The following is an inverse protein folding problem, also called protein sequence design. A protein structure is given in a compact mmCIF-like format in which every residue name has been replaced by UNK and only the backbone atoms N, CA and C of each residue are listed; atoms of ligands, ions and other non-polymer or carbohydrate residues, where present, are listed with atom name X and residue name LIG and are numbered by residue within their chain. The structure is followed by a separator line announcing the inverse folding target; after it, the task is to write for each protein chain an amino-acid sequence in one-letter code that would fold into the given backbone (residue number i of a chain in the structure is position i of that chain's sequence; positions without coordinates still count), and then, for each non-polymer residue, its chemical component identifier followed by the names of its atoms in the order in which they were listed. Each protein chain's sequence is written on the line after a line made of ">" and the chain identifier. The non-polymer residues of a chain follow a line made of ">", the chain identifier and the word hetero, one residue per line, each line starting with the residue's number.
data_IF_980016101382
#
_entry.id   IF_980016101382
#
_cell.length_a   1.000
_cell.length_b   1.000
_cell.length_c   1.000
_cell.angle_alpha   90.00
_cell.angle_beta   90.00
_cell.angle_gamma   90.00
#
_symmetry.space_group_name_H-M   'P 1'
#
loop_
_entity.id
_entity.type
_entity.pdbx_description
1 polymer ?
#
# COMPACT_ATOMS: atom_id res chain seq x y z
N UNK A 1 9.82 23.57 10.94
CA UNK A 1 9.65 23.32 9.99
C UNK A 1 7.93 22.30 9.81
N UNK A 2 7.28 22.25 9.71
CA UNK A 2 6.23 22.98 10.86
C UNK A 2 4.53 22.66 9.89
N UNK A 3 4.19 21.58 11.23
CA UNK A 3 2.40 21.68 11.16
C UNK A 3 1.78 21.29 9.96
N UNK A 4 2.06 21.31 8.62
CA UNK A 4 1.42 21.81 7.53
C UNK A 4 0.93 20.52 6.69
N UNK A 5 1.96 19.51 6.91
CA UNK A 5 2.16 18.38 6.51
C UNK A 5 1.03 17.27 7.26
N UNK A 6 0.80 17.49 8.66
CA UNK A 6 0.10 16.86 9.79
C UNK A 6 -1.29 17.23 9.06
N UNK A 7 -1.38 18.56 8.50
CA UNK A 7 -2.86 18.63 7.98
C UNK A 7 -3.31 18.20 6.63
N UNK A 8 -1.93 18.00 5.99
CA UNK A 8 -3.11 17.28 4.87
C UNK A 8 -2.92 15.86 4.58
N UNK A 9 -2.34 15.09 5.53
CA UNK A 9 -2.75 13.52 5.82
C UNK A 9 -4.22 13.22 6.54
N UNK A 10 -3.91 14.30 7.85
CA UNK A 10 -5.47 14.56 8.66
C UNK A 10 -6.36 14.93 7.56
N UNK A 11 -6.29 15.85 6.46
CA UNK A 11 -7.11 16.80 5.52
C UNK A 11 -7.60 15.49 4.29
N UNK A 12 -7.01 14.44 4.42
CA UNK A 12 -7.66 13.48 3.29
C UNK A 12 -8.41 12.07 4.25
N UNK A 13 -8.65 12.15 5.55
CA UNK A 13 -9.21 11.30 6.21
C UNK A 13 -10.56 12.42 6.41
N UNK A 14 -10.23 13.43 6.95
CA UNK A 14 -11.48 14.57 7.54
C UNK A 14 -11.70 15.74 6.29
N UNK A 15 -11.36 15.36 5.29
CA UNK A 15 -11.79 16.58 4.32
C UNK A 15 -12.53 15.95 2.70
N UNK A 16 -12.64 14.65 2.97
CA UNK A 16 -13.97 14.17 1.80
C UNK A 16 -15.28 13.87 2.45
N UNK A 17 -15.67 13.67 3.66
CA UNK A 17 -17.39 13.66 4.09
C UNK A 17 -17.27 12.13 3.96
N UNK A 18 -16.67 11.52 2.85
CA UNK A 18 -17.21 10.34 2.48
C UNK A 18 -16.10 8.98 3.53
N UNK A 19 -17.21 7.92 3.58
CA UNK A 19 -16.75 7.21 4.58
C UNK A 19 -15.82 6.12 3.38
N UNK A 20 -14.65 5.88 4.52
CA UNK A 20 -13.96 4.61 3.57
C UNK A 20 -14.29 3.73 2.39
N UNK A 21 -13.30 4.17 1.16
CA UNK A 21 -13.97 3.13 0.09
C UNK A 21 -14.96 1.74 0.80
N UNK A 22 -16.37 1.86 -0.13
CA UNK A 22 -17.18 0.71 0.07
C UNK A 22 -17.20 0.08 -1.20
N UNK A 23 -17.92 -1.32 -1.04
CA UNK A 23 -18.24 -1.82 -2.70
C UNK A 23 -18.58 -1.44 -3.34
N UNK A 24 -18.45 -0.41 -4.69
CA UNK A 24 -18.97 -0.12 -5.31
C UNK A 24 -19.81 -1.04 -6.39
N UNK A 25 -20.41 -0.55 -7.88
CA UNK A 25 -20.73 -1.60 -8.65
C UNK A 25 -19.78 -2.06 -9.53
N UNK A 26 -18.58 -1.33 -9.73
CA UNK A 26 -17.54 -1.39 -10.28
C UNK A 26 -16.66 -2.53 -9.94
N UNK A 27 -16.76 -2.36 -8.67
CA UNK A 27 -16.09 -3.63 -7.86
C UNK A 27 -16.83 -4.90 -8.02
N UNK A 28 -18.32 -5.33 -7.61
CA UNK A 28 -19.26 -6.19 -7.98
C UNK A 28 -19.03 -6.92 -9.31
N UNK A 29 -19.22 -5.88 -9.74
CA UNK A 29 -19.12 -6.06 -11.60
C UNK A 29 -17.94 -7.10 -12.00
N UNK A 30 -16.76 -6.44 -11.18
CA UNK A 30 -15.58 -6.89 -11.78
C UNK A 30 -14.89 -8.44 -11.13
N UNK A 31 -15.49 -8.62 -9.60
CA UNK A 31 -15.67 -9.89 -9.01
C UNK A 31 -16.61 -11.26 -9.53
N UNK A 32 -17.86 -10.64 -10.28
CA UNK A 32 -18.93 -11.98 -10.31
C UNK A 32 -19.42 -11.64 -11.74
N UNK A 33 -18.82 -10.43 -12.73
CA UNK A 33 -19.27 -10.24 -14.15
C UNK A 33 -19.62 -11.25 -14.89
N UNK A 34 -18.49 -12.20 -14.69
CA UNK A 34 -18.17 -13.22 -16.10
C UNK A 34 -19.27 -14.71 -15.14
N UNK A 35 -19.08 -14.64 -13.77
CA UNK A 35 -19.67 -15.95 -12.78
C UNK A 35 -21.05 -16.32 -12.48
N UNK A 36 -21.87 -14.67 -13.08
CA UNK A 36 -23.29 -14.91 -12.63
C UNK A 36 -24.06 -15.24 -14.20
N UNK A 37 -25.00 -16.24 -14.08
CA UNK A 37 -26.01 -16.20 -14.88
C UNK A 37 -27.52 -16.72 -14.46
N UNK A 38 -28.34 -16.47 -15.13
CA UNK A 38 -29.50 -16.59 -14.79
C UNK A 38 -30.34 -16.28 -13.78
N UNK A 39 -30.72 -17.39 -12.65
CA UNK A 39 -31.71 -16.49 -11.49
C UNK A 39 -30.64 -16.13 -10.31
N UNK A 40 -29.45 -16.60 -10.52
CA UNK A 40 -28.02 -16.21 -9.71
C UNK A 40 -27.49 -14.60 -9.69
N UNK A 41 -28.03 -14.31 -11.38
CA UNK A 41 -28.04 -12.86 -11.41
C UNK A 41 -28.91 -12.00 -10.84
N UNK A 42 -29.89 -12.11 -10.88
CA UNK A 42 -31.46 -11.65 -10.49
C UNK A 42 -31.06 -11.39 -8.96
N UNK A 43 -31.04 -12.17 -8.54
CA UNK A 43 -30.71 -12.69 -6.67
C UNK A 43 -29.47 -11.72 -6.01
N UNK A 44 -28.52 -12.06 -7.05
CA UNK A 44 -27.18 -11.03 -6.48
C UNK A 44 -27.31 -9.51 -6.48
N UNK A 45 -27.46 -9.59 -7.36
CA UNK A 45 -27.87 -7.75 -7.82
C UNK A 45 -28.79 -7.27 -7.05
N UNK A 46 -29.90 -7.83 -6.95
CA UNK A 46 -31.18 -7.39 -5.62
C UNK A 46 -30.51 -7.24 -4.73
N UNK A 47 -29.75 -8.18 -3.97
CA UNK A 47 -29.09 -8.16 -3.04
C UNK A 47 -27.89 -6.77 -2.53
N UNK A 48 -27.16 -6.63 -4.06
CA UNK A 48 -26.31 -5.74 -3.84
C UNK A 48 -26.94 -4.22 -4.33
N UNK A 49 -27.98 -4.06 -4.83
CA UNK A 49 -28.69 -2.81 -4.76
C UNK A 49 -29.46 -2.40 -3.22
N UNK A 50 -29.96 -3.14 -2.52
CA UNK A 50 -29.84 -3.47 -1.26
C UNK A 50 -28.94 -2.80 -0.41
N UNK A 51 -27.98 -3.07 -0.51
CA UNK A 51 -26.29 -2.79 0.24
C UNK A 51 -25.63 -1.65 -0.17
N UNK A 52 -25.85 -1.09 -1.30
CA UNK A 52 -25.81 -0.44 -2.14
C UNK A 52 -26.84 1.25 -1.30
N UNK A 53 -28.26 1.24 -1.31
CA UNK A 53 -29.12 1.87 -0.80
C UNK A 53 -28.55 2.13 0.78
N UNK A 54 -28.40 0.98 1.19
CA UNK A 54 -28.14 1.23 2.96
C UNK A 54 -26.94 2.03 3.25
N UNK A 55 -25.69 1.48 2.68
CA UNK A 55 -24.49 2.39 2.60
C UNK A 55 -24.53 3.79 2.02
N UNK A 56 -25.46 4.27 1.02
CA UNK A 56 -25.79 5.82 0.77
C UNK A 56 -26.51 6.17 2.13
N UNK A 57 -27.45 5.60 2.97
CA UNK A 57 -27.99 6.19 3.95
C UNK A 57 -26.99 6.57 5.19
N UNK A 58 -25.81 5.97 4.99
CA UNK A 58 -24.54 5.75 5.86
C UNK A 58 -23.86 7.57 5.73
N UNK A 59 -23.75 7.73 4.33
CA UNK A 59 -23.17 8.81 4.13
C UNK A 59 -24.15 10.07 3.61
N UNK A 60 -25.27 9.86 4.08
CA UNK A 60 -26.08 10.67 3.93
C UNK A 60 -26.70 11.39 5.87
N UNK A 61 -26.29 10.42 6.42
CA UNK A 61 -26.30 10.82 8.14
C UNK A 61 -25.80 12.11 8.61
N UNK A 62 -26.11 13.28 9.59
CA UNK A 62 -26.40 14.57 9.81
C UNK A 62 -25.02 15.40 9.33
N UNK A 63 -24.68 16.01 8.86
CA UNK A 63 -23.40 17.25 8.38
C UNK A 63 -23.23 17.39 9.31
N UNK A 64 -21.55 17.63 9.41
CA UNK A 64 -20.72 17.79 10.35
C UNK A 64 -21.39 19.56 10.97
N UNK A 65 -21.77 19.24 12.37
CA UNK A 65 -21.72 20.70 13.44
C UNK A 65 -19.90 21.32 12.82
N UNK A 66 -20.27 22.65 12.83
CA UNK A 66 -19.29 24.17 12.75
C UNK A 66 -18.58 23.50 13.98
N UNK A 67 -18.52 23.09 15.10
CA UNK A 67 -18.19 23.11 16.56
C UNK A 67 -17.06 21.70 17.00
N UNK A 68 -17.20 20.74 15.61
CA UNK A 68 -16.74 19.27 15.85
C UNK A 68 -15.09 19.03 15.77
N UNK A 69 -14.77 19.14 16.67
CA UNK A 69 -13.23 18.58 17.17
C UNK A 69 -12.02 17.80 15.83
N UNK A 70 -11.31 18.00 15.37
CA UNK A 70 -10.29 16.69 14.85
C UNK A 70 -10.87 15.48 15.46
N UNK A 71 -10.33 15.37 16.66
CA UNK A 71 -10.51 13.74 17.51
C UNK A 71 -12.16 13.01 17.36
N UNK A 72 -12.93 14.48 17.57
CA UNK A 72 -15.08 13.96 17.48
C UNK A 72 -15.24 13.79 15.80
N UNK A 73 -14.40 14.36 14.81
CA UNK A 73 -14.33 13.73 13.47
C UNK A 73 -14.28 12.52 13.78
N UNK A 74 -12.88 11.85 13.50
CA UNK A 74 -12.17 10.89 13.92
C UNK A 74 -13.18 9.76 14.47
N UNK A 75 -13.59 9.87 15.49
CA UNK A 75 -14.43 9.34 16.23
C UNK A 75 -15.88 8.70 15.39
N UNK A 76 -16.66 9.79 14.78
CA UNK A 76 -17.63 9.58 13.80
C UNK A 76 -17.63 8.86 12.61
N UNK A 77 -15.99 8.93 11.60
CA UNK A 77 -15.98 8.27 10.59
C UNK A 77 -15.36 6.67 11.00
N UNK A 78 -14.84 6.87 12.46
CA UNK A 78 -14.33 5.17 12.75
C UNK A 78 -15.84 4.40 12.99
N UNK A 79 -17.21 5.45 13.00
CA UNK A 79 -18.56 4.56 13.68
C UNK A 79 -19.24 4.21 12.19
N UNK A 80 -18.83 5.25 11.51
CA UNK A 80 -19.63 4.88 9.72
C UNK A 80 -18.80 4.06 9.27
N UNK A 81 -17.19 4.26 9.38
CA UNK A 81 -16.64 2.81 8.82
C UNK A 81 -17.49 1.59 9.38
N UNK A 82 -17.24 1.54 10.81
CA UNK A 82 -17.90 0.05 11.40
C UNK A 82 -18.80 -0.25 10.90
N UNK A 83 -20.13 0.53 10.63
CA UNK A 83 -20.97 0.07 10.32
C UNK A 83 -21.49 -0.20 8.48
N UNK A 84 -20.47 0.97 7.52
CA UNK A 84 -20.14 0.44 6.19
C UNK A 84 -19.70 -1.11 6.34
N UNK A 85 -18.85 -1.52 7.19
CA UNK A 85 -18.19 -2.77 7.02
C UNK A 85 -19.12 -4.08 7.60
N UNK A 86 -19.83 -3.59 8.57
CA UNK A 86 -20.99 -4.27 9.02
C UNK A 86 -21.89 -4.93 7.47
N UNK A 87 -22.54 -4.05 7.02
CA UNK A 87 -23.47 -4.03 5.85
C UNK A 87 -22.37 -4.71 4.38
N UNK A 88 -21.09 -4.64 4.47
CA UNK A 88 -20.37 -5.16 3.41
C UNK A 88 -20.17 -6.98 4.08
N UNK A 89 -19.98 -7.16 5.18
CA UNK A 89 -20.26 -8.74 5.93
C UNK A 89 -21.48 -9.21 5.93
N UNK A 90 -22.50 -8.45 6.17
CA UNK A 90 -23.68 -8.90 5.26
C UNK A 90 -24.22 -9.41 4.28
N UNK A 91 -23.71 -8.30 3.03
CA UNK A 91 -23.81 -8.41 1.42
C UNK A 91 -22.64 -10.00 1.07
N UNK A 92 -21.89 -9.86 1.76
CA UNK A 92 -20.73 -11.18 2.03
C UNK A 92 -21.71 -12.58 2.26
N UNK A 93 -22.09 -12.68 3.21
CA UNK A 93 -22.81 -13.29 4.08
C UNK A 93 -24.06 -13.90 2.98
N UNK A 94 -24.79 -12.92 2.43
CA UNK A 94 -25.62 -12.97 1.80
C UNK A 94 -25.68 -13.75 0.54
N UNK A 95 -24.42 -13.37 -0.77
CA UNK A 95 -24.33 -13.87 -1.45
C UNK A 95 -23.30 -15.30 -1.17
N UNK A 96 -22.86 -15.12 -0.30
CA UNK A 96 -22.25 -16.96 0.09
C UNK A 96 -23.84 -18.25 0.37
N UNK A 97 -25.09 -17.37 0.26
CA UNK A 97 -26.08 -18.57 0.30
C UNK A 97 -26.12 -18.97 -0.83
N UNK A 98 -26.54 -18.21 -2.11
CA UNK A 98 -26.67 -18.13 -3.21
C UNK A 98 -26.27 -19.17 -3.96
N UNK A 99 -25.02 -19.60 -3.60
CA UNK A 99 -24.08 -20.73 -4.44
C UNK A 99 -22.64 -21.07 -3.56
N UNK A 100 -22.52 -22.41 -3.86
CA UNK A 100 -21.43 -22.45 -3.16
C UNK A 100 -20.32 -23.63 -3.64
N UNK A 101 -20.53 -23.30 -5.15
CA UNK A 101 -18.90 -23.54 -6.16
C UNK A 101 -18.56 -22.67 -6.07
N UNK A 102 -17.31 -23.05 -6.21
CA UNK A 102 -15.72 -22.29 -6.42
C UNK A 102 -15.47 -21.77 -6.42
N UNK A 103 -15.62 -21.74 -7.96
CA UNK A 103 -15.90 -19.93 -8.66
C UNK A 103 -16.10 -19.28 -7.93
N UNK A 104 -17.67 -19.65 -7.43
CA UNK A 104 -18.58 -18.23 -6.55
C UNK A 104 -17.49 -18.08 -5.56
N UNK A 105 -17.38 -18.79 -4.66
CA UNK A 105 -16.75 -18.84 -3.05
C UNK A 105 -15.12 -17.95 -3.59
N UNK A 106 -14.95 -18.17 -4.86
CA UNK A 106 -13.23 -17.47 -5.08
C UNK A 106 -14.05 -15.98 -5.59
N UNK A 107 -15.17 -15.65 -6.18
CA UNK A 107 -15.47 -14.30 -6.44
C UNK A 107 -16.06 -13.35 -5.26
N UNK A 108 -16.30 -14.18 -4.23
CA UNK A 108 -16.63 -13.69 -2.60
C UNK A 108 -15.41 -13.17 -2.29
N UNK A 109 -14.61 -14.15 -1.69
CA UNK A 109 -12.71 -13.94 -1.42
C UNK A 109 -12.50 -12.50 -2.43
N UNK A 110 -12.27 -13.08 -3.64
CA UNK A 110 -11.72 -11.94 -4.17
C UNK A 110 -12.51 -10.28 -4.37
N UNK A 111 -13.94 -10.10 -4.18
CA UNK A 111 -14.60 -8.90 -3.55
C UNK A 111 -13.91 -8.81 -2.65
N UNK A 112 -14.00 -9.52 -1.40
CA UNK A 112 -13.65 -8.97 0.33
C UNK A 112 -12.15 -8.10 -0.07
N UNK A 113 -11.41 -9.17 -0.45
CA UNK A 113 -10.03 -8.93 -0.58
C UNK A 113 -9.72 -7.34 -0.90
N UNK A 114 -10.05 -7.32 -2.30
CA UNK A 114 -10.26 -5.99 -3.17
C UNK A 114 -10.99 -4.65 -2.56
N UNK A 115 -12.31 -4.88 -1.87
CA UNK A 115 -13.06 -3.59 -0.79
C UNK A 115 -11.75 -3.33 0.25
N UNK A 116 -11.86 -4.66 0.75
CA UNK A 116 -10.96 -4.24 2.85
C UNK A 116 -9.70 -3.62 2.28
N UNK A 117 -8.77 -4.54 1.55
CA UNK A 117 -7.17 -3.55 1.29
C UNK A 117 -7.72 -2.21 0.75
N UNK A 118 -8.17 -2.04 0.06
CA UNK A 118 -8.55 -0.02 -0.81
C UNK A 118 -8.94 0.40 0.48
N UNK A 119 -10.05 -0.06 1.23
CA UNK A 119 -10.71 0.57 2.55
C UNK A 119 -9.35 1.44 3.47
N UNK A 120 -8.62 -0.39 3.64
CA UNK A 120 -6.91 0.03 4.69
C UNK A 120 -6.03 1.06 4.17
N UNK A 121 -6.27 0.98 2.68
CA UNK A 121 -5.52 2.13 2.01
C UNK A 121 -5.44 3.65 2.34
N UNK A 122 -7.17 3.49 2.18
CA UNK A 122 -7.24 5.17 2.21
C UNK A 122 -7.28 5.70 3.60
N UNK A 123 -7.59 4.70 4.71
CA UNK A 123 -7.29 5.03 6.04
C UNK A 123 -6.36 4.67 6.81
N UNK A 124 -5.26 5.07 5.98
CA UNK A 124 -3.85 4.34 6.49
C UNK A 124 -2.93 5.42 7.33
N UNK A 125 -2.71 5.56 8.29
CA UNK A 125 -2.32 6.76 9.11
C UNK A 125 -0.76 6.57 8.77
N UNK A 126 0.08 5.82 8.03
CA UNK A 126 1.01 5.08 7.86
C UNK A 126 1.49 4.30 6.26
N UNK A 127 1.38 5.73 5.44
CA UNK A 127 1.21 5.40 4.54
C UNK A 127 2.89 4.44 3.29
N UNK A 128 2.97 4.64 3.96
CA UNK A 128 4.49 3.04 3.70
C UNK A 128 4.23 2.04 4.05
N UNK A 129 3.65 1.46 5.19
CA UNK A 129 3.04 -0.23 5.51
C UNK A 129 1.71 -0.18 4.61
N UNK A 130 1.97 -0.63 3.58
CA UNK A 130 1.20 -1.29 2.39
C UNK A 130 1.00 -2.74 3.06
N UNK A 131 -0.56 -3.06 2.69
CA UNK A 131 -0.76 -4.60 2.56
C UNK A 131 -1.39 -4.45 0.95
N UNK A 132 -0.41 -5.29 0.27
CA UNK A 132 -0.79 -5.31 -1.05
C UNK A 132 -1.28 -6.55 -1.18
N UNK A 133 -2.34 -6.34 -2.34
CA UNK A 133 -2.90 -7.55 -3.04
C UNK A 133 -2.64 -8.27 -3.94
N UNK A 134 -1.38 -9.04 -3.36
CA UNK A 134 -0.72 -9.95 -3.87
C UNK A 134 -1.37 -10.77 -5.40
N UNK A 135 -2.52 -11.36 -5.49
CA UNK A 135 -3.22 -12.37 -6.54
C UNK A 135 -3.82 -11.39 -7.19
N UNK A 136 -3.82 -9.68 -7.49
CA UNK A 136 -3.80 -8.98 -8.41
C UNK A 136 -2.71 -8.68 -9.35
N UNK A 137 -1.50 -8.73 -9.08
CA UNK A 137 -0.20 -8.51 -9.17
C UNK A 137 0.19 -9.85 -9.88
N UNK A 138 0.34 -10.74 -9.61
CA UNK A 138 1.24 -12.50 -9.46
C UNK A 138 0.17 -13.53 -8.95
N UNK A 139 1.02 -14.64 -10.10
CA UNK A 139 -0.10 -16.05 -9.70
C UNK A 139 -0.07 -16.26 -8.04
N UNK A 140 -0.58 -16.63 -7.74
CA UNK A 140 -1.09 -17.14 -6.33
C UNK A 140 -2.12 -18.74 -6.51
N UNK A 141 -1.42 -19.66 -5.64
CA UNK A 141 -2.60 -20.94 -5.24
C UNK A 141 -3.84 -20.67 -4.87
N UNK A 142 -4.86 -21.11 -5.03
CA UNK A 142 -6.07 -20.78 -4.26
C UNK A 142 -5.89 -20.88 -2.86
N UNK A 143 -5.16 -21.51 -2.35
CA UNK A 143 -5.10 -22.40 -0.71
C UNK A 143 -3.94 -20.95 0.07
N UNK A 144 -3.82 -19.70 -0.90
CA UNK A 144 -2.99 -18.78 -0.34
C UNK A 144 -3.95 -17.50 -0.61
N UNK A 145 -4.71 -17.43 -1.55
CA UNK A 145 -6.05 -16.35 -1.21
C UNK A 145 -7.02 -16.67 -0.49
N UNK A 146 -7.62 -17.95 -0.31
CA UNK A 146 -8.16 -18.25 1.10
C UNK A 146 -7.45 -17.62 2.37
N UNK A 147 -6.05 -18.35 2.41
CA UNK A 147 -5.11 -17.44 3.39
C UNK A 147 -5.54 -15.98 3.76
N UNK A 148 -5.28 -15.23 2.95
CA UNK A 148 -5.48 -14.31 2.92
C UNK A 148 -6.57 -13.19 3.16
N UNK A 149 -7.50 -14.47 2.44
CA UNK A 149 -9.01 -14.22 2.76
C UNK A 149 -9.96 -14.01 4.21
N UNK A 150 -8.72 -15.22 4.55
CA UNK A 150 -9.35 -15.85 6.34
C UNK A 150 -8.76 -14.73 7.63
N UNK A 151 -7.53 -14.29 6.66
CA UNK A 151 -6.66 -13.54 7.47
C UNK A 151 -7.35 -12.04 7.37
N UNK A 152 -7.79 -11.22 6.25
CA UNK A 152 -8.28 -10.29 6.28
C UNK A 152 -9.86 -10.29 7.39
N UNK A 153 -10.73 -11.33 7.07
CA UNK A 153 -11.38 -11.68 8.49
C UNK A 153 -11.63 -11.56 9.55
N UNK A 154 -10.29 -11.94 10.52
CA UNK A 154 -9.74 -12.26 11.55
C UNK A 154 -9.44 -11.03 12.29
N UNK A 155 -8.91 -10.02 10.89
CA UNK A 155 -8.24 -8.66 11.67
C UNK A 155 -8.77 -7.54 10.92
N UNK A 156 -9.88 -7.59 10.22
CA UNK A 156 -9.39 -6.05 9.76
C UNK A 156 -9.97 -4.97 10.56
N UNK A 157 -10.85 -5.78 11.66
CA UNK A 157 -11.69 -4.98 12.49
C UNK A 157 -10.63 -4.18 13.43
N UNK A 158 -9.76 -5.40 13.83
CA UNK A 158 -8.97 -4.74 14.85
C UNK A 158 -7.92 -3.50 14.37
N UNK A 159 -7.00 -4.29 12.96
CA UNK A 159 -6.51 -3.24 12.42
C UNK A 159 -7.05 -1.76 11.90
N UNK A 160 -8.04 -1.71 11.85
CA UNK A 160 -9.27 -0.45 11.94
C UNK A 160 -9.01 0.45 12.82
N UNK A 161 -9.67 -0.32 13.66
CA UNK A 161 -9.17 0.31 15.10
C UNK A 161 -8.41 0.64 15.35
N UNK A 162 -7.34 0.13 15.33
CA UNK A 162 -5.47 0.65 16.00
C UNK A 162 -5.47 1.65 14.86
N UNK A 163 -5.91 1.85 13.53
CA UNK A 163 -5.31 2.91 12.57
C UNK A 163 -5.89 3.98 13.10
N UNK A 164 -7.36 3.97 13.03
CA UNK A 164 -8.24 5.28 13.83
C UNK A 164 -8.25 5.84 15.61
N UNK A 165 -7.78 4.87 16.04
CA UNK A 165 -7.26 5.31 17.77
C UNK A 165 -5.26 5.78 17.83
N UNK A 166 -5.42 5.39 17.01
CA UNK A 166 -3.50 6.08 16.63
C UNK A 166 -3.63 7.56 16.56
N UNK A 167 -4.94 7.71 15.61
CA UNK A 167 -4.70 8.70 14.65
C UNK A 167 -5.56 10.01 16.00
N UNK A 168 -6.23 9.06 16.50
CA UNK A 168 -7.03 10.17 17.68
C UNK A 168 -6.19 10.40 18.55
N UNK A 169 -5.25 9.72 19.22
CA UNK A 169 -4.60 9.70 20.28
C UNK A 169 -2.95 10.84 19.87
N UNK A 170 -2.70 10.51 18.88
CA UNK A 170 -1.70 11.75 17.95
C UNK A 170 -2.43 13.28 17.75
N UNK A 171 -3.48 13.29 17.09
CA UNK A 171 -4.29 14.61 17.51
C UNK A 171 -3.81 14.91 19.04
N UNK A 172 -4.31 14.10 19.95
CA UNK A 172 -4.82 14.49 21.63
C UNK A 172 -3.17 14.48 22.07
N UNK A 173 -2.26 14.54 21.56
CA UNK A 173 -0.73 14.24 22.16
C UNK A 173 -0.72 13.17 23.14
N UNK A 174 -1.25 12.15 23.43
CA UNK A 174 -0.52 10.98 23.86
C UNK A 174 0.02 9.96 23.32
N UNK A 175 1.75 10.33 22.87
CA UNK A 175 2.53 9.85 21.91
C UNK A 175 2.36 8.38 22.71
N UNK A 176 2.41 8.17 24.27
CA UNK A 176 2.85 6.63 24.85
C UNK A 176 1.59 5.49 24.11
N UNK A 177 0.17 6.04 24.45
CA UNK A 177 -0.97 5.17 23.84
C UNK A 177 -1.12 5.08 22.29
N UNK A 178 -0.60 6.03 21.70
CA UNK A 178 -0.55 5.74 19.93
C UNK A 178 0.47 4.87 19.61
N UNK A 179 2.04 4.81 20.12
CA UNK A 179 2.71 4.23 20.49
C UNK A 179 2.50 2.12 20.04
N UNK A 180 1.43 2.27 21.42
CA UNK A 180 0.90 1.19 21.55
C UNK A 180 0.03 0.50 20.41
N UNK A 181 -0.86 1.34 19.97
CA UNK A 181 -1.86 1.14 19.02
C UNK A 181 -0.89 1.18 17.21
N UNK A 182 0.74 1.95 16.83
CA UNK A 182 1.26 1.57 15.61
C UNK A 182 1.86 0.37 16.17
N UNK A 183 2.45 -0.44 17.21
CA UNK A 183 3.29 -1.68 17.41
C UNK A 183 2.02 -2.41 16.98
N UNK A 184 0.84 -2.76 17.14
CA UNK A 184 -0.10 -3.79 17.36
C UNK A 184 -0.50 -3.68 15.49
N UNK A 185 -0.91 -2.48 14.95
CA UNK A 185 -1.08 -2.57 13.59
C UNK A 185 0.45 -3.15 12.62
N UNK A 186 1.60 -2.37 13.19
CA UNK A 186 2.77 -2.90 12.52
C UNK A 186 3.13 -4.84 12.74
N UNK A 187 3.13 -5.20 13.65
CA UNK A 187 3.11 -6.58 13.89
C UNK A 187 1.59 -7.13 13.05
N UNK A 188 0.74 -6.66 13.11
CA UNK A 188 -0.08 -7.20 12.35
C UNK A 188 -0.24 -7.29 10.88
N UNK A 189 0.95 -5.99 10.45
CA UNK A 189 0.94 -6.34 9.01
C UNK A 189 2.09 -7.01 8.40
N UNK A 190 3.32 -7.47 9.96
CA UNK A 190 4.15 -8.98 10.00
C UNK A 190 3.56 -9.93 9.59
N UNK A 191 2.65 -10.43 10.20
CA UNK A 191 1.23 -11.63 10.32
C UNK A 191 1.12 -11.61 8.91
N UNK A 192 0.51 -11.00 7.96
CA UNK A 192 0.69 -10.71 6.64
C UNK A 192 1.24 -10.78 6.01
N UNK A 193 2.42 -9.92 5.86
CA UNK A 193 3.87 -10.20 5.16
C UNK A 193 4.41 -11.63 5.34
N UNK A 194 3.77 -12.60 6.35
CA UNK A 194 4.52 -14.48 6.21
C UNK A 194 3.58 -14.85 5.40
N UNK A 195 2.46 -14.54 5.43
CA UNK A 195 1.52 -15.10 4.26
C UNK A 195 1.97 -15.16 2.77
N UNK A 196 2.17 -13.72 2.59
CA UNK A 196 2.90 -13.30 1.01
C UNK A 196 4.36 -13.20 0.57
N UNK A 197 5.25 -13.71 1.89
CA UNK A 197 6.76 -13.66 1.61
C UNK A 197 6.90 -14.70 0.85
N UNK A 198 6.57 -15.85 0.39
CA UNK A 198 6.72 -16.67 -0.60
C UNK A 198 6.65 -16.66 -2.27
N UNK A 199 5.30 -15.12 -2.49
CA UNK A 199 5.29 -14.77 -3.24
C UNK A 199 5.66 -13.18 -4.02
N UNK A 200 6.48 -12.78 -3.14
CA UNK A 200 7.24 -11.40 -3.55
C UNK A 200 8.39 -12.27 -4.86
N UNK A 201 8.11 -11.26 -5.41
CA UNK A 201 8.59 -11.15 -7.01
C UNK A 201 8.97 -9.63 -6.94
N UNK A 202 9.76 -9.07 -7.98
CA UNK A 202 9.73 -7.85 -8.16
C UNK A 202 9.23 -6.67 -8.13
N UNK A 203 8.03 -7.11 -8.83
CA UNK A 203 6.90 -5.93 -9.31
C UNK A 203 6.00 -6.14 -8.01
N UNK A 204 5.73 -7.51 -7.12
CA UNK A 204 5.07 -7.33 -5.54
C UNK A 204 5.78 -6.55 -4.31
N UNK A 205 7.16 -6.70 -4.66
CA UNK A 205 8.19 -5.63 -3.98
C UNK A 205 7.92 -4.30 -4.29
N UNK A 206 8.11 -3.73 -5.40
CA UNK A 206 7.81 -2.55 -5.49
C UNK A 206 6.63 -1.87 -4.95
N UNK A 207 5.27 -2.77 -5.01
CA UNK A 207 4.10 -2.36 -4.59
C UNK A 207 4.21 -2.26 -2.73
N UNK A 208 4.80 -3.31 -2.69
CA UNK A 208 4.97 -3.05 -1.05
C UNK A 208 5.58 -2.45 -0.47
N UNK A 209 6.74 -1.62 -1.20
CA UNK A 209 7.61 -0.64 -0.82
C UNK A 209 8.40 0.33 -1.88
N UNK A 210 7.19 1.40 -1.40
CA UNK A 210 6.84 2.09 -3.16
C UNK A 210 8.24 3.09 -2.81
N UNK A 211 8.68 3.44 -1.75
CA UNK A 211 10.11 4.12 -1.37
C UNK A 211 10.80 3.66 -1.69
N UNK A 212 11.15 2.42 -1.92
CA UNK A 212 12.50 2.30 -2.78
C UNK A 212 12.85 3.10 -3.80
N UNK A 213 14.37 3.04 -3.95
CA UNK A 213 14.52 3.76 -4.78
C UNK A 213 14.27 2.58 -6.46
N UNK A 214 13.58 3.46 -7.39
CA UNK A 214 13.51 2.47 -8.90
C UNK A 214 14.77 2.11 -9.73
N UNK A 215 15.51 3.83 -9.77
CA UNK A 215 16.32 3.28 -10.42
C UNK A 215 16.08 4.15 -11.85
N UNK A 216 15.09 4.76 -11.81
CA UNK A 216 14.33 5.39 -13.16
C UNK A 216 15.20 6.00 -14.31
N UNK A 217 15.77 6.74 -13.48
CA UNK A 217 16.77 7.58 -14.07
C UNK A 217 18.37 6.53 -15.06
N UNK A 218 18.60 5.66 -14.53
CA UNK A 218 19.75 4.47 -14.53
C UNK A 218 18.88 4.07 -16.33
N UNK A 219 17.64 3.68 -16.07
CA UNK A 219 17.19 2.83 -16.89
C UNK A 219 17.05 3.81 -18.46
N UNK A 220 16.29 5.22 -18.18
CA UNK A 220 16.28 6.25 -18.69
C UNK A 220 17.84 6.45 -19.94
N UNK A 221 18.82 6.75 -18.89
CA UNK A 221 20.05 7.07 -19.73
C UNK A 221 20.03 5.47 -20.70
N UNK A 222 19.97 4.62 -20.03
CA UNK A 222 20.46 3.39 -20.81
C UNK A 222 19.46 3.30 -21.91
N UNK A 223 18.71 3.06 -21.80
CA UNK A 223 17.72 3.18 -23.09
C UNK A 223 18.03 4.29 -24.02
N UNK A 224 18.13 5.45 -23.74
CA UNK A 224 18.30 6.56 -24.54
C UNK A 224 19.86 6.34 -25.26
N UNK A 225 20.91 5.60 -24.99
CA UNK A 225 22.07 5.01 -25.69
C UNK A 225 21.59 4.46 -26.56
N UNK A 226 20.87 3.27 -26.20
CA UNK A 226 20.40 2.20 -26.69
C UNK A 226 19.65 2.68 -28.09
N UNK A 227 18.97 4.02 -28.29
CA UNK A 227 17.87 4.05 -29.21
C UNK A 227 19.02 5.44 -29.88
N UNK A 228 19.82 5.90 -29.64
CA UNK A 228 20.68 6.83 -30.19
C UNK A 228 21.72 6.35 -30.13
N UNK A 229 22.40 5.56 -29.87
CA UNK A 229 23.95 4.86 -30.68
C UNK A 229 23.48 3.89 -31.63
N UNK A 230 24.39 3.43 -32.67
CA UNK A 230 24.50 2.23 -33.95
C UNK A 230 26.05 1.65 -33.11
N UNK A 231 26.77 2.13 -32.12
CA UNK A 231 27.73 1.40 -31.94
C UNK A 231 27.63 -0.20 -30.84
N UNK A 232 27.75 -1.02 -31.39
CA UNK A 232 27.26 -2.60 -30.61
C UNK A 232 28.83 -2.84 -29.65
N UNK A 233 29.50 -1.74 -29.36
CA UNK A 233 30.66 -1.98 -28.25
C UNK A 233 29.90 -1.25 -27.12
N UNK A 234 29.56 -0.10 -27.88
CA UNK A 234 28.79 0.73 -26.51
C UNK A 234 27.17 0.06 -25.97
N UNK A 235 26.62 -0.91 -27.00
CA UNK A 235 25.93 -1.44 -26.59
C UNK A 235 26.15 -2.73 -25.05
N UNK A 236 26.94 -3.33 -25.96
CA UNK A 236 27.52 -4.18 -24.72
C UNK A 236 27.82 -3.58 -23.48
N UNK A 237 28.95 -2.45 -23.47
CA UNK A 237 29.49 -1.71 -22.45
C UNK A 237 27.84 -1.39 -21.81
N UNK A 238 27.43 -1.13 -21.83
CA UNK A 238 25.97 -0.64 -21.40
C UNK A 238 25.25 -1.93 -20.50
N UNK A 239 24.94 -3.18 -21.64
CA UNK A 239 24.24 -4.04 -20.86
C UNK A 239 25.48 -4.26 -19.29
N UNK A 240 26.63 -4.41 -19.33
CA UNK A 240 27.57 -5.00 -18.65
C UNK A 240 27.18 -4.05 -17.20
N UNK A 241 27.10 -2.68 -17.56
CA UNK A 241 26.93 -1.69 -16.38
C UNK A 241 25.66 -1.83 -16.30
N UNK A 242 24.41 -2.15 -16.96
CA UNK A 242 23.08 -2.52 -16.15
C UNK A 242 23.14 -3.61 -15.33
N UNK A 243 23.91 -4.95 -15.91
CA UNK A 243 24.14 -5.85 -15.45
C UNK A 243 24.49 -5.77 -13.65
N UNK A 244 26.06 -5.07 -13.70
CA UNK A 244 26.61 -4.83 -12.03
C UNK A 244 25.47 -3.71 -11.05
N UNK A 245 25.51 -2.89 -12.34
CA UNK A 245 24.08 -2.10 -11.24
C UNK A 245 22.89 -2.43 -10.80
N UNK A 246 22.41 -3.27 -12.07
CA UNK A 246 20.90 -4.82 -11.45
C UNK A 246 21.28 -5.01 -9.90
N UNK A 247 22.40 -6.15 -10.23
CA UNK A 247 23.04 -6.90 -9.04
C UNK A 247 23.18 -6.15 -7.77
N UNK A 248 24.29 -4.90 -7.90
CA UNK A 248 24.65 -4.37 -6.28
C UNK A 248 23.33 -3.54 -6.16
N UNK A 249 22.09 -3.09 -6.86
CA UNK A 249 20.80 -2.43 -6.06
C UNK A 249 20.10 -3.48 -5.88
N UNK A 250 19.88 -4.34 -6.34
CA UNK A 250 18.89 -5.99 -5.89
C UNK A 250 19.20 -6.06 -4.13
N UNK A 251 20.74 -6.11 -4.04
CA UNK A 251 21.52 -6.91 -2.68
C UNK A 251 21.10 -5.26 -1.70
N UNK A 252 21.08 -4.50 -1.87
CA UNK A 252 20.87 -2.93 -1.65
C UNK A 252 19.65 -2.91 -1.12
N UNK A 253 18.88 -2.85 -2.36
CA UNK A 253 17.23 -2.72 -1.78
C UNK A 253 16.47 -4.52 -0.19
N UNK A 254 17.44 -5.44 -0.88
CA UNK A 254 17.08 -6.18 0.10
C UNK A 254 17.27 -6.24 1.31
N UNK A 255 18.80 -5.40 1.39
CA UNK A 255 19.35 -5.20 3.43
C UNK A 255 17.84 -4.11 3.72
N UNK A 256 17.96 -2.70 2.84
CA UNK A 256 16.54 -2.09 3.17
C UNK A 256 15.43 -3.12 3.94
N UNK A 257 14.81 -3.42 2.79
CA UNK A 257 13.75 -4.36 2.65
C UNK A 257 13.78 -4.70 4.05
N UNK A 258 14.95 -5.99 4.54
CA UNK A 258 14.90 -6.48 5.57
C UNK A 258 14.97 -5.72 7.20
N UNK A 259 15.86 -4.40 6.70
CA UNK A 259 15.24 -3.45 7.56
C UNK A 259 14.27 -2.76 8.36
N UNK A 260 13.11 -2.29 7.23
CA UNK A 260 11.48 -2.22 7.18
C UNK A 260 11.22 -3.48 7.83
N UNK A 261 11.19 -4.79 7.36
CA UNK A 261 10.68 -6.10 8.05
C UNK A 261 10.93 -5.84 9.80
N UNK A 262 12.11 -5.70 9.91
CA UNK A 262 12.25 -6.02 11.15
C UNK A 262 12.12 -4.83 12.22
N UNK A 263 11.80 -3.79 11.65
CA UNK A 263 11.31 -2.30 12.53
C UNK A 263 9.78 -2.94 12.54
N UNK A 264 9.03 -2.88 11.75
CA UNK A 264 7.59 -3.19 11.71
C UNK A 264 7.24 -4.44 12.50
N UNK A 265 7.82 -5.71 12.23
CA UNK A 265 7.33 -6.80 12.94
C UNK A 265 8.25 -7.61 14.17
N UNK A 266 9.39 -6.68 14.65
CA UNK A 266 10.06 -6.75 16.08
C UNK A 266 10.26 -5.99 16.64
N UNK A 267 10.51 -4.37 16.50
CA UNK A 267 9.92 -3.23 17.04
C UNK A 267 8.96 -2.45 17.49
N UNK A 268 7.68 -2.95 16.13
CA UNK A 268 6.46 -2.68 16.20
C UNK A 268 6.14 -0.99 15.55
N UNK A 269 7.30 -0.78 15.17
CA UNK A 269 7.06 1.09 14.17
C UNK A 269 7.50 0.59 12.65
N UNK A 270 6.78 1.70 11.51
CA UNK A 270 7.09 1.70 10.44
C UNK A 270 8.02 3.26 10.63
N UNK A 271 9.68 2.24 9.98
CA UNK A 271 10.87 3.42 10.11
C UNK A 271 10.85 5.21 9.01
N UNK A 272 9.79 4.58 7.75
CA UNK A 272 9.53 5.33 6.78
C UNK A 272 8.34 6.63 7.24
N UNK A 273 7.54 6.08 8.44
CA UNK A 273 6.56 7.10 8.78
C UNK A 273 6.80 8.01 9.76
N UNK A 274 6.75 9.22 9.74
CA UNK A 274 6.58 10.04 11.15
C UNK A 274 6.13 9.22 12.53
N UNK A 275 5.19 8.13 12.29
CA UNK A 275 4.41 7.33 13.35
C UNK A 275 3.85 8.14 14.25
N UNK A 276 3.41 7.67 15.21
CA UNK A 276 3.11 7.84 16.85
C UNK A 276 4.39 9.38 17.21
N UNK A 277 5.12 9.45 16.80
CA UNK A 277 6.48 10.42 17.24
C UNK A 277 7.29 9.96 18.25
N UNK A 278 8.92 9.92 17.49
CA UNK A 278 9.64 9.13 17.70
C UNK A 278 10.97 9.82 18.74
N UNK A 279 11.61 9.64 19.73
CA UNK A 279 12.11 10.41 20.62
C UNK A 279 13.91 10.39 20.04
N UNK A 280 14.57 11.05 20.21
CA UNK A 280 16.17 10.96 19.34
C UNK A 280 17.15 10.02 19.81
N UNK A 281 17.05 10.07 21.15
CA UNK A 281 17.44 8.63 21.95
C UNK A 281 17.48 7.21 21.52
N UNK A 282 15.95 6.69 21.22
CA UNK A 282 15.44 5.21 20.74
C UNK A 282 16.49 4.70 19.36
N UNK A 283 15.80 2.96 19.72
CA UNK A 283 16.73 1.97 18.89
C UNK A 283 15.82 2.64 17.76
N UNK A 284 14.29 3.20 17.48
CA UNK A 284 14.13 3.77 16.83
C UNK A 284 14.61 4.40 15.86
N UNK A 285 14.88 5.53 16.24
CA UNK A 285 15.80 6.64 15.84
C UNK A 285 17.11 6.18 14.84
N UNK A 286 17.45 5.33 16.02
CA UNK A 286 18.98 4.78 14.95
C UNK A 286 18.69 4.40 13.49
N UNK A 287 17.36 3.50 14.01
CA UNK A 287 16.97 2.25 12.24
C UNK A 287 17.18 3.63 11.31
N UNK A 288 15.90 4.51 11.42
CA UNK A 288 15.60 5.54 10.73
C UNK A 288 16.76 6.18 9.86
N UNK A 289 17.93 6.59 10.89
CA UNK A 289 19.20 7.19 10.32
C UNK A 289 19.94 6.28 9.34
N UNK A 290 20.02 4.92 10.01
CA UNK A 290 20.55 3.98 9.13
C UNK A 290 20.00 3.63 7.51
N UNK A 291 18.67 3.82 7.62
CA UNK A 291 17.32 3.77 6.64
C UNK A 291 18.01 5.20 5.79
N UNK A 292 17.93 5.89 6.30
CA UNK A 292 18.41 7.20 5.45
C UNK A 292 19.97 6.90 5.00
N UNK A 293 20.61 6.94 5.24
CA UNK A 293 21.99 6.38 5.17
C UNK A 293 22.30 5.64 3.83
N UNK A 294 21.28 4.55 4.13
CA UNK A 294 21.44 3.68 2.79
C UNK A 294 21.05 3.99 1.92
N UNK A 295 19.88 4.72 1.67
CA UNK A 295 19.14 5.39 0.94
C UNK A 295 19.90 6.44 0.01
N UNK A 296 20.86 7.26 0.91
CA UNK A 296 21.71 7.85 0.07
C UNK A 296 23.10 7.29 -0.49
N UNK A 297 23.31 6.04 -0.07
CA UNK A 297 24.71 5.44 -0.57
C UNK A 297 23.72 4.71 -2.21
N UNK A 298 22.04 4.67 -2.09
CA UNK A 298 22.06 3.78 -3.38
C UNK A 298 21.77 5.02 -4.50
N UNK A 299 21.51 6.18 -3.82
CA UNK A 299 21.20 7.79 -4.83
C UNK A 299 22.59 8.10 -5.25
N UNK A 300 23.82 7.95 -4.50
CA UNK A 300 24.83 8.06 -5.07
C UNK A 300 25.54 6.74 -5.95
N UNK A 301 25.27 5.64 -5.62
CA UNK A 301 25.75 4.31 -6.67
C UNK A 301 24.95 4.97 -7.97
N UNK A 302 23.40 5.29 -7.95
CA UNK A 302 23.31 5.56 -9.14
C UNK A 302 23.55 6.54 -10.25
N UNK A 303 23.72 7.59 -9.39
CA UNK A 303 24.74 8.85 -9.81
C UNK A 303 26.15 8.37 -10.21
N UNK A 304 26.98 7.63 -9.79
CA UNK A 304 27.77 7.25 -10.17
C UNK A 304 27.87 6.17 -11.69
N UNK A 305 27.14 5.41 -11.53
CA UNK A 305 26.46 4.59 -12.72
C UNK A 305 26.07 5.50 -14.19
N UNK A 306 24.74 6.61 -13.86
CA UNK A 306 24.78 7.29 -14.94
C UNK A 306 26.05 8.08 -15.32
N UNK A 307 26.71 8.39 -14.12
CA UNK A 307 28.21 9.12 -15.08
C UNK A 307 29.18 8.15 -15.59
N UNK A 308 29.10 6.71 -15.57
CA UNK A 308 29.78 5.90 -16.55
C UNK A 308 29.08 5.43 -17.58
N UNK A 309 27.81 5.32 -17.50
CA UNK A 309 27.21 4.88 -18.93
C UNK A 309 27.17 6.41 -19.72
N UNK A 310 27.15 7.53 -19.40
CA UNK A 310 27.47 8.88 -20.09
C UNK A 310 28.98 9.00 -20.85
N UNK A 311 29.89 8.47 -20.05
CA UNK A 311 31.15 8.42 -20.46
C UNK A 311 31.61 7.08 -21.54
N UNK A 312 30.26 6.26 -22.18
CA UNK A 312 30.62 5.30 -23.01
C UNK A 312 30.24 5.96 -24.00
N UNK A 313 29.78 7.55 -24.05
CA UNK A 313 28.95 7.96 -25.36
C UNK A 313 30.42 8.54 -26.09
N UNK A 314 30.42 8.81 -27.24
CA UNK A 314 31.56 9.94 -28.06
C UNK A 314 30.57 11.47 -27.01
N UNK A 315 31.21 12.19 -27.27
CA UNK A 315 31.14 14.19 -27.16
C UNK A 315 29.55 14.34 -27.75
N UNK A 316 29.97 14.16 -28.97
CA UNK A 316 28.72 14.73 -29.19
C UNK A 316 27.25 13.97 -29.23
N UNK A 317 27.21 12.67 -28.75
CA UNK A 317 25.94 12.26 -28.18
C UNK A 317 25.83 12.27 -26.80
N UNK A 318 26.87 12.79 -26.24
CA UNK A 318 26.52 13.10 -25.12
C UNK A 318 26.33 14.37 -24.91
N UNK A 319 26.80 15.45 -25.37
CA UNK A 319 26.41 16.80 -25.83
C UNK A 319 24.48 17.02 -25.98
N UNK A 320 24.78 16.05 -26.88
CA UNK A 320 22.94 15.94 -27.44
C UNK A 320 22.04 15.50 -26.28
N UNK A 321 22.33 14.77 -25.43
CA UNK A 321 21.90 14.17 -24.28
C UNK A 321 21.41 15.19 -23.39
N UNK A 322 22.72 16.02 -23.04
CA UNK A 322 22.63 17.09 -21.92
C UNK A 322 21.63 18.59 -22.33
N UNK A 323 21.47 18.51 -23.77
CA UNK A 323 20.94 19.29 -24.53
C UNK A 323 19.13 18.88 -24.79
N UNK A 324 19.02 17.79 -24.19
CA UNK A 324 17.62 17.51 -24.13
C UNK A 324 16.31 17.31 -22.94
N UNK A 325 17.97 17.97 -21.70
CA UNK A 325 17.31 18.19 -20.21
C UNK A 325 17.04 19.79 -20.10
#
# INVERSE_FOLDING_TARGET
>A
MSTSLVIAVLSILMGSGLVQPICTPRDFHNAFGNSIQGDNEFIAKAIFDDYAEQVQAINSGETENADTTPSQQLAIELQRATEADMLFDELLSSLSVINNDIEWRTSIANLRRSVLLEARKFTNPWPATVWVDVPSITTVPDSVLFQIDTFLLNNIDKDRTERFMASVLQLGGNVLKCKAYEKQSMQRWGEYLDIIAPYIDEEVAAALYPQLNTGEEVQRIANWIYKNSNDTKIHESVSKQLAIWNTIKKKQNETIIQLVINSRKQLGFDPWSRGCGQQTDTAAYKIKNELMQKSAEINEFDKATNNVLLRLLPEELRHSFESEE
#
